data_IF_954052836921
#
_entry.id   IF_954052836921
#
_cell.length_a   1.000
_cell.length_b   1.000
_cell.length_c   1.000
_cell.angle_alpha   90.00
_cell.angle_beta   90.00
_cell.angle_gamma   90.00
#
_symmetry.space_group_name_H-M   'P 1'
#
loop_
_entity.id
_entity.type
_entity.pdbx_description
1 polymer ?
#
# COMPACT_ATOMS: atom_id res chain seq x y z
N UNK A 1 -20.65 -16.51 -14.12
CA UNK A 1 -20.50 -15.51 -13.33
C UNK A 1 -19.24 -15.72 -12.35
N UNK A 2 -18.26 -14.85 -12.67
CA UNK A 2 -17.01 -15.31 -11.33
C UNK A 2 -17.61 -14.61 -9.92
N UNK A 3 -17.26 -15.11 -9.24
CA UNK A 3 -17.51 -14.90 -7.49
C UNK A 3 -16.71 -13.10 -7.49
N UNK A 4 -17.28 -12.77 -6.82
CA UNK A 4 -16.53 -11.21 -6.31
C UNK A 4 -15.81 -11.31 -4.92
N UNK A 5 -14.61 -11.32 -4.95
CA UNK A 5 -13.85 -10.94 -3.35
C UNK A 5 -13.69 -9.50 -3.45
N UNK A 6 -13.93 -9.26 -2.00
CA UNK A 6 -14.06 -7.61 -1.69
C UNK A 6 -12.94 -6.86 -1.07
N UNK A 7 -11.86 -7.83 -0.97
CA UNK A 7 -10.45 -7.40 -0.63
C UNK A 7 -9.55 -8.83 -0.19
N UNK A 8 -8.34 -8.32 -0.65
CA UNK A 8 -7.41 -8.95 -0.99
C UNK A 8 -6.16 -8.53 0.00
N UNK A 9 -5.62 -8.67 0.49
CA UNK A 9 -3.64 -8.57 1.09
C UNK A 9 -2.60 -8.75 0.51
N UNK A 10 -1.92 -8.36 -0.18
CA UNK A 10 -0.60 -8.81 0.04
C UNK A 10 0.28 -8.52 0.23
N UNK A 11 1.64 -9.37 0.90
CA UNK A 11 2.75 -8.58 1.80
C UNK A 11 3.70 -8.94 1.18
N UNK A 12 4.21 -7.80 0.47
CA UNK A 12 4.94 -7.72 -0.06
C UNK A 12 6.16 -7.05 0.35
N UNK A 13 6.55 -6.63 1.27
CA UNK A 13 7.70 -6.52 1.79
C UNK A 13 7.87 -7.50 3.82
N UNK A 14 8.44 -8.11 3.86
CA UNK A 14 9.00 -8.68 5.21
C UNK A 14 9.66 -7.81 6.45
N UNK A 15 10.34 -6.95 6.11
CA UNK A 15 11.48 -6.17 6.65
C UNK A 15 10.43 -4.85 7.04
N UNK A 16 10.79 -4.55 8.10
CA UNK A 16 10.31 -3.25 8.81
C UNK A 16 11.17 -2.56 9.15
N UNK A 17 10.98 -0.64 9.21
CA UNK A 17 11.49 -0.20 10.08
C UNK A 17 11.30 0.12 11.79
N UNK A 18 10.61 -0.54 11.93
CA UNK A 18 9.81 -0.14 13.20
C UNK A 18 9.80 -1.71 13.69
N UNK A 19 9.43 -1.53 15.08
CA UNK A 19 9.36 -2.52 15.83
C UNK A 19 8.49 -2.54 16.70
N UNK A 20 7.03 -2.88 16.25
CA UNK A 20 5.92 -2.42 16.97
C UNK A 20 5.06 -3.59 17.77
N UNK A 21 4.74 -2.75 19.46
CA UNK A 21 4.30 -4.25 20.01
C UNK A 21 2.80 -4.12 19.44
N UNK A 22 2.95 -5.90 19.34
CA UNK A 22 1.17 -6.32 18.83
C UNK A 22 1.41 -5.69 17.09
N UNK A 23 2.17 -5.81 16.03
CA UNK A 23 2.50 -6.18 14.93
C UNK A 23 1.79 -7.33 14.20
N UNK A 24 0.66 -7.27 13.74
CA UNK A 24 0.08 -7.94 12.69
C UNK A 24 0.91 -9.19 11.75
N UNK A 25 1.98 -8.77 11.14
CA UNK A 25 2.94 -9.12 10.41
C UNK A 25 3.85 -10.11 11.03
N UNK A 26 4.34 -9.88 12.46
CA UNK A 26 5.60 -9.78 12.85
C UNK A 26 6.80 -9.89 12.23
N UNK A 27 7.11 -8.23 11.66
CA UNK A 27 7.88 -7.73 11.03
C UNK A 27 9.23 -8.01 11.52
N UNK A 28 8.99 -7.73 12.85
CA UNK A 28 10.47 -8.09 13.73
C UNK A 28 11.01 -9.36 14.10
N UNK A 29 9.72 -10.59 13.90
CA UNK A 29 10.42 -12.18 14.16
C UNK A 29 10.53 -12.25 13.09
N UNK A 30 10.06 -12.31 12.20
CA UNK A 30 9.78 -13.17 10.94
C UNK A 30 11.54 -12.93 10.03
N UNK A 31 11.52 -13.54 9.21
CA UNK A 31 13.06 -13.70 8.48
C UNK A 31 12.85 -12.24 7.51
N UNK A 32 13.71 -11.70 6.78
CA UNK A 32 13.72 -10.89 6.24
C UNK A 32 13.52 -10.57 5.03
N UNK A 33 13.60 -9.91 4.46
CA UNK A 33 13.30 -9.94 2.55
C UNK A 33 11.88 -9.31 2.11
N UNK A 34 11.63 -9.34 0.84
CA UNK A 34 10.76 -8.76 -0.27
C UNK A 34 10.03 -10.07 -1.36
N UNK A 35 9.27 -9.75 -1.58
CA UNK A 35 8.38 -10.25 -3.47
C UNK A 35 8.60 -10.11 -3.58
N UNK A 36 9.24 -10.00 -5.09
CA UNK A 36 9.41 -9.39 -6.29
C UNK A 36 7.65 -9.39 -7.22
N UNK A 37 7.98 -8.23 -8.09
CA UNK A 37 6.49 -8.19 -9.11
C UNK A 37 6.30 -9.36 -9.17
N UNK A 38 7.17 -10.28 -10.42
CA UNK A 38 7.37 -11.24 -10.56
C UNK A 38 6.42 -12.55 -10.32
N UNK A 39 7.45 -12.64 -8.87
CA UNK A 39 6.72 -13.50 -7.77
C UNK A 39 4.99 -12.85 -7.66
N UNK A 40 4.97 -12.25 -7.29
CA UNK A 40 3.53 -11.53 -6.88
C UNK A 40 2.74 -12.17 -7.74
N UNK A 41 2.79 -11.78 -9.31
CA UNK A 41 2.35 -12.02 -10.34
C UNK A 41 1.72 -13.19 -10.67
N UNK A 42 2.72 -14.11 -10.27
CA UNK A 42 2.62 -15.66 -11.02
C UNK A 42 1.41 -16.31 -9.85
N UNK A 43 1.52 -15.24 -8.46
CA UNK A 43 0.40 -15.66 -7.42
C UNK A 43 -0.81 -15.01 -7.71
N UNK A 44 -0.88 -14.26 -8.38
CA UNK A 44 -2.29 -13.37 -8.72
C UNK A 44 -2.73 -13.88 -9.83
N UNK A 45 -2.45 -14.32 -10.82
CA UNK A 45 -2.56 -14.70 -12.36
C UNK A 45 -3.64 -15.96 -12.09
N UNK A 46 -3.39 -16.96 -11.52
CA UNK A 46 -4.36 -17.95 -11.41
C UNK A 46 -5.69 -17.67 -10.62
N UNK A 47 -5.71 -16.49 -9.69
CA UNK A 47 -6.96 -16.22 -9.00
C UNK A 47 -8.16 -14.90 -9.93
N UNK A 48 -6.80 -14.55 -10.99
CA UNK A 48 -7.55 -13.60 -11.30
C UNK A 48 -8.33 -14.14 -12.54
N UNK A 49 -8.26 -15.28 -13.10
CA UNK A 49 -9.27 -16.24 -13.68
C UNK A 49 -10.27 -16.81 -13.50
N UNK A 50 -10.33 -16.31 -11.95
CA UNK A 50 -11.91 -17.09 -11.29
C UNK A 50 -12.38 -16.72 -10.91
N UNK A 51 -12.06 -15.08 -10.46
CA UNK A 51 -12.56 -13.83 -9.61
C UNK A 51 -12.79 -12.99 -9.30
N UNK A 52 -13.43 -12.11 -8.99
CA UNK A 52 -13.82 -10.46 -9.76
C UNK A 52 -13.30 -10.02 -8.13
N UNK A 53 -11.74 -9.04 -8.02
CA UNK A 53 -11.43 -8.43 -7.15
C UNK A 53 -11.64 -7.24 -6.88
N UNK A 54 -12.59 -6.39 -5.79
CA UNK A 54 -12.69 -5.49 -5.73
C UNK A 54 -11.56 -4.31 -5.24
N UNK A 55 -10.87 -4.99 -4.31
CA UNK A 55 -9.95 -4.27 -3.66
C UNK A 55 -8.88 -5.34 -3.01
N UNK A 56 -7.50 -4.39 -3.88
CA UNK A 56 -6.13 -4.80 -3.09
C UNK A 56 -5.01 -4.21 -2.31
N UNK A 57 -4.56 -4.81 -1.43
CA UNK A 57 -4.05 -4.60 -0.05
C UNK A 57 -2.64 -4.30 -0.56
N UNK A 58 -1.80 -3.56 -0.47
CA UNK A 58 -0.18 -3.70 -0.76
C UNK A 58 0.19 -3.44 0.03
N UNK A 59 0.79 -4.14 1.33
CA UNK A 59 1.21 -3.98 2.64
C UNK A 59 2.24 -4.45 3.04
N UNK A 60 2.95 -4.81 3.99
CA UNK A 60 3.70 -5.61 4.70
C UNK A 60 4.87 -5.68 6.18
N UNK A 61 5.74 -5.70 6.24
CA UNK A 61 6.18 -5.00 7.59
C UNK A 61 6.37 -3.12 6.79
N UNK A 62 7.32 -3.32 6.16
CA UNK A 62 7.22 -1.26 5.46
C UNK A 62 7.49 -1.73 4.12
N UNK A 63 6.16 -1.27 2.91
CA UNK A 63 6.33 -1.74 1.43
C UNK A 63 7.52 -0.59 0.98
N UNK A 64 7.57 0.44 1.34
CA UNK A 64 8.43 1.63 0.58
C UNK A 64 10.01 0.61 0.99
N UNK A 65 10.28 0.04 2.14
CA UNK A 65 11.45 -0.97 1.71
C UNK A 65 11.36 -1.57 0.49
N UNK A 66 10.79 -2.17 -0.16
CA UNK A 66 10.28 -2.79 -1.05
C UNK A 66 11.36 -2.16 -2.66
N UNK A 67 12.39 -2.96 -3.17
CA UNK A 67 12.94 -1.91 -4.48
C UNK A 67 12.25 -1.87 -5.26
N UNK A 68 10.81 -3.14 -5.46
CA UNK A 68 10.16 -3.35 -6.25
C UNK A 68 8.50 -2.81 -6.37
N UNK A 69 8.43 -2.06 -5.05
CA UNK A 69 7.44 -1.20 -4.85
C UNK A 69 6.54 -0.69 -6.25
N UNK A 70 7.34 0.27 -6.86
CA UNK A 70 6.88 0.93 -7.67
C UNK A 70 6.19 -0.21 -9.06
N UNK A 71 7.03 -0.88 -9.25
CA UNK A 71 7.05 -2.31 -10.41
C UNK A 71 5.72 -2.77 -9.94
N UNK A 72 5.15 -3.14 -8.18
CA UNK A 72 4.25 -3.59 -7.68
C UNK A 72 2.60 -3.11 -8.21
N UNK A 73 3.13 -1.29 -7.74
CA UNK A 73 1.04 -0.63 -7.63
C UNK A 73 1.48 -0.53 -9.29
N UNK A 74 2.03 -0.61 -10.12
CA UNK A 74 2.06 0.01 -12.14
C UNK A 74 1.64 -1.84 -12.65
N UNK A 75 2.37 -2.72 -12.45
CA UNK A 75 1.85 -4.22 -12.63
C UNK A 75 -0.05 -4.71 -11.81
N UNK A 76 0.17 -4.21 -10.74
CA UNK A 76 -1.30 -4.32 -9.92
C UNK A 76 -2.41 -3.13 -10.96
N UNK A 77 -1.81 -2.62 -11.35
CA UNK A 77 -3.00 -1.48 -12.29
C UNK A 77 -3.26 -2.09 -13.82
N UNK A 78 -1.93 -2.04 -13.85
CA UNK A 78 -1.94 -3.29 -15.34
C UNK A 78 -2.67 -4.46 -15.24
N UNK A 79 -2.92 -5.19 -14.71
CA UNK A 79 -3.72 -6.83 -14.87
C UNK A 79 -4.92 -6.67 -13.77
N UNK A 80 -5.39 -5.44 -13.00
CA UNK A 80 -6.12 -5.42 -12.25
C UNK A 80 -6.95 -3.88 -12.47
N UNK A 81 -7.15 -3.21 -14.08
CA UNK A 81 -7.28 -1.89 -14.08
C UNK A 81 -8.27 -1.17 -13.26
N UNK A 82 -9.48 -2.05 -12.73
CA UNK A 82 -10.98 -1.74 -12.01
C UNK A 82 -10.79 -1.75 -10.51
N UNK A 83 -9.79 -2.32 -10.10
CA UNK A 83 -9.97 -3.10 -8.52
C UNK A 83 -9.09 -1.86 -8.05
N UNK A 84 -9.51 -1.30 -6.93
CA UNK A 84 -8.87 -0.59 -5.72
C UNK A 84 -7.90 -0.56 -5.38
N UNK A 85 -6.55 -0.05 -5.55
CA UNK A 85 -5.25 -0.15 -4.60
C UNK A 85 -5.32 0.47 -3.38
N UNK A 86 -4.98 -0.26 -2.41
CA UNK A 86 -5.11 0.50 -1.33
C UNK A 86 -3.35 -0.15 -0.65
N UNK A 87 -2.84 1.19 -0.84
CA UNK A 87 -1.28 1.28 -0.48
C UNK A 87 -1.17 1.22 1.61
N UNK A 88 -0.55 0.80 2.17
CA UNK A 88 -0.05 0.70 3.38
C UNK A 88 0.48 0.55 3.99
N UNK A 89 1.25 2.21 4.59
CA UNK A 89 2.21 2.66 5.22
C UNK A 89 2.61 2.97 6.35
N UNK A 90 3.74 2.52 7.60
CA UNK A 90 3.94 3.23 8.55
C UNK A 90 4.48 5.28 8.04
N UNK A 91 4.26 5.60 6.87
CA UNK A 91 4.36 6.61 6.58
C UNK A 91 5.81 7.70 6.89
N UNK A 92 6.75 6.84 7.38
CA UNK A 92 8.43 7.34 8.01
C UNK A 92 8.94 7.90 6.56
N UNK A 93 8.56 6.70 5.83
CA UNK A 93 9.55 6.53 4.41
C UNK A 93 8.80 7.45 3.17
N UNK A 94 7.82 7.83 3.60
CA UNK A 94 7.14 8.51 2.56
C UNK A 94 7.80 10.02 1.92
N UNK A 95 8.10 10.76 3.08
CA UNK A 95 9.41 12.08 1.94
C UNK A 95 10.45 11.77 1.35
N UNK A 96 11.07 10.51 1.74
CA UNK A 96 11.89 9.86 0.51
C UNK A 96 11.44 9.31 -0.81
N UNK A 97 10.24 9.01 -0.16
CA UNK A 97 9.68 8.01 -1.64
C UNK A 97 8.85 8.63 -2.07
N UNK A 98 8.62 10.08 -2.34
CA UNK A 98 7.46 11.10 -2.86
C UNK A 98 6.67 10.63 -3.70
N UNK A 99 8.08 10.10 -4.88
CA UNK A 99 7.01 9.53 -6.15
C UNK A 99 6.33 8.57 -6.45
N UNK A 100 5.66 7.53 -5.14
CA UNK A 100 5.30 6.29 -4.38
C UNK A 100 3.36 7.46 -4.77
N UNK A 101 3.80 8.94 -4.23
CA UNK A 101 2.59 9.21 -3.27
C UNK A 101 2.06 9.87 -5.22
N UNK A 102 3.29 10.38 -5.99
CA UNK A 102 2.81 10.93 -7.66
C UNK A 102 1.95 9.55 -8.28
N UNK A 103 2.69 8.40 -8.42
CA UNK A 103 2.70 7.27 -8.41
C UNK A 103 1.13 6.66 -8.56
N UNK A 104 0.40 6.98 -7.20
CA UNK A 104 -0.93 6.16 -6.85
C UNK A 104 -1.79 7.46 -7.08
N UNK A 105 -1.31 8.72 -7.08
CA UNK A 105 -2.11 9.64 -8.41
C UNK A 105 -2.36 9.11 -9.61
N UNK A 106 -1.17 9.06 -10.19
CA UNK A 106 -1.38 8.51 -11.52
C UNK A 106 -2.08 7.75 -12.46
N UNK A 107 -1.63 6.57 -11.22
CA UNK A 107 -2.80 5.17 -11.21
C UNK A 107 -4.28 5.15 -10.77
N UNK A 108 -4.32 6.24 -10.26
CA UNK A 108 -6.17 6.49 -9.98
C UNK A 108 -6.34 5.49 -9.16
N UNK A 109 -7.87 5.21 -8.61
CA UNK A 109 -8.47 4.52 -8.03
C UNK A 109 -7.42 3.60 -6.81
N UNK A 110 -7.03 4.67 -5.95
CA UNK A 110 -6.45 4.07 -4.91
C UNK A 110 -6.66 4.79 -3.48
N UNK A 111 -5.54 4.01 -2.61
CA UNK A 111 -5.95 4.69 -1.34
C UNK A 111 -4.91 4.73 -0.58
N UNK A 112 -4.08 5.75 -0.30
CA UNK A 112 -2.67 5.40 1.25
C UNK A 112 -3.18 5.48 2.42
N UNK A 113 -3.10 4.32 2.92
CA UNK A 113 -3.28 4.22 4.63
C UNK A 113 -1.97 4.64 4.89
N UNK A 114 -1.48 5.43 5.98
CA UNK A 114 -1.00 5.87 6.89
C UNK A 114 -0.97 5.18 7.98
N UNK A 115 -0.28 4.26 9.07
CA UNK A 115 -0.23 3.69 9.67
C UNK A 115 -0.04 5.00 10.96
N UNK A 116 -0.01 5.61 12.05
CA UNK A 116 0.42 6.27 12.72
C UNK A 116 1.27 6.27 13.95
N UNK A 117 2.11 5.08 14.14
CA UNK A 117 2.71 4.67 15.14
C UNK A 117 3.56 5.21 15.98
N UNK A 118 4.01 6.65 15.36
CA UNK A 118 4.62 7.57 15.74
C UNK A 118 5.01 8.68 15.81
N UNK A 119 4.94 9.48 16.85
CA UNK A 119 4.63 11.00 16.83
C UNK A 119 6.21 11.33 16.05
N UNK A 120 6.03 11.79 15.19
CA UNK A 120 7.13 12.36 14.19
C UNK A 120 6.72 13.65 13.36
N UNK A 121 7.33 14.65 13.16
CA UNK A 121 7.27 16.02 12.93
C UNK A 121 7.16 16.05 11.36
N UNK A 122 8.02 15.05 11.11
CA UNK A 122 8.38 14.81 9.60
C UNK A 122 7.42 14.43 9.21
N UNK A 123 6.70 13.68 9.36
CA UNK A 123 5.56 12.81 9.07
C UNK A 123 4.05 13.50 9.05
N UNK A 124 3.88 14.43 10.12
CA UNK A 124 3.19 15.20 10.01
C UNK A 124 2.77 16.45 9.08
N UNK A 125 4.00 16.93 8.93
CA UNK A 125 4.63 17.84 7.21
C UNK A 125 4.72 16.85 6.02
N UNK A 126 4.54 16.11 5.88
CA UNK A 126 4.67 15.10 4.89
C UNK A 126 3.01 15.17 4.39
N UNK A 127 2.11 14.55 5.74
CA UNK A 127 0.83 14.71 5.90
C UNK A 127 0.25 15.77 5.13
N UNK A 128 0.87 16.80 6.02
CA UNK A 128 -0.13 18.03 5.49
C UNK A 128 0.24 18.56 4.01
N UNK A 129 1.94 18.31 3.74
CA UNK A 129 2.14 18.26 1.94
C UNK A 129 1.45 17.38 1.19
N UNK A 130 0.92 16.26 1.71
CA UNK A 130 -0.24 15.37 0.80
C UNK A 130 -1.60 16.32 0.61
N UNK A 131 -2.13 16.86 1.83
CA UNK A 131 -2.86 17.40 1.85
C UNK A 131 -3.41 18.64 0.92
N UNK A 132 -1.68 19.07 0.73
CA UNK A 132 -1.80 20.56 -0.12
C UNK A 132 -1.46 20.26 -1.73
N UNK A 133 -1.27 19.51 -1.97
CA UNK A 133 -0.82 19.10 -3.32
C UNK A 133 -1.81 18.15 -3.74
N UNK A 134 -2.77 17.54 -3.61
CA UNK A 134 -3.72 16.76 -4.33
C UNK A 134 -5.22 16.69 -3.97
N UNK A 135 -6.02 16.22 -4.78
CA UNK A 135 -7.51 16.95 -4.81
C UNK A 135 -7.81 15.60 -3.95
N UNK A 136 -7.16 14.62 -2.32
CA UNK A 136 -7.54 13.52 -2.03
C UNK A 136 -8.54 13.44 -0.88
N UNK A 137 -9.70 12.78 -0.74
CA UNK A 137 -10.53 13.06 0.00
C UNK A 137 -9.79 12.22 1.63
N UNK A 138 -9.73 13.31 2.92
CA UNK A 138 -8.89 11.95 3.79
C UNK A 138 -10.10 11.25 4.58
N UNK A 139 -9.57 10.23 4.70
CA UNK A 139 -10.39 9.51 5.43
C UNK A 139 -9.75 8.79 6.82
N UNK A 140 -10.55 9.72 8.19
CA UNK A 140 -10.35 8.85 9.60
C UNK A 140 -10.70 8.07 9.65
N UNK A 141 -10.26 6.95 9.97
CA UNK A 141 -10.54 5.71 10.83
C UNK A 141 -8.97 6.06 12.31
N UNK A 142 -9.92 4.85 13.32
CA UNK A 142 -9.55 5.16 14.57
C UNK A 142 -8.29 4.70 14.03
N UNK A 143 -7.10 5.34 14.85
CA UNK A 143 -5.69 5.31 14.54
C UNK A 143 -5.08 5.28 13.33
N UNK A 144 -5.45 5.81 12.44
CA UNK A 144 -5.19 5.49 11.08
C UNK A 144 -5.53 6.70 10.32
N UNK A 145 -4.87 6.90 9.41
CA UNK A 145 -5.06 8.53 8.20
C UNK A 145 -5.18 7.61 7.27
N UNK A 146 -6.24 8.39 6.25
CA UNK A 146 -6.23 7.60 4.85
C UNK A 146 -6.10 8.67 4.23
N UNK A 147 -5.70 8.39 2.66
CA UNK A 147 -6.12 9.60 1.82
C UNK A 147 -7.00 9.04 0.42
N UNK A 148 -7.83 9.24 -0.20
CA UNK A 148 -8.75 8.12 -1.15
C UNK A 148 -8.11 9.44 -2.42
N UNK A 149 -7.61 8.81 -3.60
CA UNK A 149 -7.74 9.49 -4.72
C UNK A 149 -9.09 9.01 -5.39
N UNK A 150 -10.08 9.97 -5.50
CA UNK A 150 -11.37 9.80 -6.14
C UNK A 150 -11.79 10.01 -7.95
N UNK A 151 -10.39 9.47 -8.30
CA UNK A 151 -10.16 9.98 -10.01
C UNK A 151 -10.70 8.41 -10.95
#
# INVERSE_FOLDING_TARGET
MKPSLEFLEVMVMRTCNLSCAGCTTFSDLTYKGFVSWDTGKSWLDPWLERINLNAIGVMGGEPLINPEIRQWIKGIREILPHTQIRFVTNGLLLEKNWDIVDLLDEVGNSVLKISYHVNNPILDNTIERIFNSYDWEPVHEFGINRYKNQR
#
